data_IF_194025878798
#
_entry.id   IF_194025878798
#
_cell.length_a   1.000
_cell.length_b   1.000
_cell.length_c   1.000
_cell.angle_alpha   90.00
_cell.angle_beta   90.00
_cell.angle_gamma   90.00
#
_symmetry.space_group_name_H-M   'P 1'
#
loop_
_entity.id
_entity.type
_entity.pdbx_description
1 polymer ?
#
# COMPACT_ATOMS: atom_id res chain seq x y z
N UNK A 1 20.04 42.65 -23.07
CA UNK A 1 20.49 41.88 -22.33
C UNK A 1 20.75 39.98 -22.46
N UNK A 2 19.85 39.52 -22.55
CA UNK A 2 18.85 38.65 -22.33
C UNK A 2 18.84 37.60 -23.73
N UNK A 3 18.35 38.60 -25.23
CA UNK A 3 18.21 38.64 -26.56
C UNK A 3 19.53 37.86 -26.72
N UNK A 4 20.27 38.94 -26.58
CA UNK A 4 21.91 38.89 -27.05
C UNK A 4 22.51 37.74 -26.80
N UNK A 5 22.38 37.31 -25.63
CA UNK A 5 23.03 36.11 -24.81
C UNK A 5 22.39 34.92 -25.59
N UNK A 6 21.41 34.51 -25.88
CA UNK A 6 21.00 33.78 -26.32
C UNK A 6 21.41 33.58 -28.00
N UNK A 7 21.33 34.97 -28.34
CA UNK A 7 21.95 34.79 -29.91
C UNK A 7 23.39 34.64 -29.65
N UNK A 8 24.17 35.12 -28.87
CA UNK A 8 25.69 34.71 -29.07
C UNK A 8 25.89 33.51 -29.11
N UNK A 9 25.15 32.62 -27.75
CA UNK A 9 25.08 30.82 -27.56
C UNK A 9 24.53 30.10 -28.33
N UNK A 10 23.65 30.71 -29.46
CA UNK A 10 22.74 30.12 -30.35
C UNK A 10 22.05 29.46 -29.53
N UNK A 11 21.45 29.69 -28.70
CA UNK A 11 20.29 29.11 -27.55
C UNK A 11 19.04 29.66 -28.50
N UNK A 12 18.60 28.90 -29.49
CA UNK A 12 16.96 29.11 -29.79
C UNK A 12 16.23 27.89 -29.80
N UNK A 13 16.02 27.00 -28.44
CA UNK A 13 15.39 26.01 -27.92
C UNK A 13 15.46 26.63 -26.48
N UNK A 14 14.01 26.65 -26.35
CA UNK A 14 13.79 26.44 -24.47
C UNK A 14 12.79 25.91 -24.18
N UNK A 15 12.39 25.08 -23.53
CA UNK A 15 11.97 24.12 -23.00
C UNK A 15 10.74 24.95 -22.13
N UNK A 16 9.22 24.55 -22.42
CA UNK A 16 8.48 25.48 -21.06
C UNK A 16 8.30 24.32 -19.97
N UNK A 17 8.52 24.95 -19.21
CA UNK A 17 8.49 24.23 -17.80
C UNK A 17 8.45 24.97 -15.99
N UNK A 18 8.68 24.12 -15.37
CA UNK A 18 8.71 24.90 -14.26
C UNK A 18 10.02 25.17 -13.69
N UNK A 19 10.92 25.88 -13.78
CA UNK A 19 11.86 26.15 -12.85
C UNK A 19 12.44 26.17 -11.61
N UNK A 20 13.60 25.91 -10.80
CA UNK A 20 13.86 26.35 -9.74
C UNK A 20 15.04 27.55 -9.58
N UNK A 21 14.01 29.04 -9.13
CA UNK A 21 14.77 30.32 -9.64
C UNK A 21 15.73 30.62 -8.24
N UNK A 22 15.36 29.91 -7.11
CA UNK A 22 16.12 29.68 -5.71
C UNK A 22 17.92 29.97 -5.87
N UNK A 23 18.26 30.79 -5.24
CA UNK A 23 20.03 31.29 -5.33
C UNK A 23 20.45 30.88 -6.90
N UNK A 24 19.96 30.96 -8.01
CA UNK A 24 20.50 30.46 -9.53
C UNK A 24 20.60 32.06 -9.94
N UNK A 25 21.50 32.39 -10.90
CA UNK A 25 21.89 33.68 -11.24
C UNK A 25 21.42 33.34 -12.48
N UNK A 26 20.65 34.77 -13.37
CA UNK A 26 19.97 34.72 -14.51
C UNK A 26 20.80 34.05 -16.03
N UNK A 27 22.20 33.62 -15.49
CA UNK A 27 22.57 32.16 -16.58
C UNK A 27 22.76 31.52 -16.68
N UNK A 28 22.80 31.22 -15.92
CA UNK A 28 22.48 29.12 -15.16
C UNK A 28 21.23 29.30 -15.34
N UNK A 29 20.00 29.88 -15.12
CA UNK A 29 18.48 30.06 -15.32
C UNK A 29 18.74 29.79 -17.28
N UNK A 30 19.07 30.62 -17.98
CA UNK A 30 18.97 30.83 -19.32
C UNK A 30 19.65 29.06 -19.90
N UNK A 31 20.85 28.78 -19.12
CA UNK A 31 21.15 27.58 -19.29
C UNK A 31 20.46 26.14 -18.97
N UNK A 32 19.33 26.42 -17.84
CA UNK A 32 18.58 25.43 -17.60
C UNK A 32 17.24 25.40 -18.22
N UNK A 33 16.99 26.42 -19.12
CA UNK A 33 15.56 26.72 -20.02
C UNK A 33 16.27 25.80 -21.38
N UNK A 34 17.12 26.28 -21.60
CA UNK A 34 18.28 25.89 -22.91
C UNK A 34 18.04 23.99 -23.02
N UNK A 35 18.67 23.50 -21.52
CA UNK A 35 19.03 22.02 -21.47
C UNK A 35 18.02 21.45 -20.93
N UNK A 36 16.72 22.12 -20.64
CA UNK A 36 15.34 21.09 -20.40
C UNK A 36 15.27 21.13 -18.69
N UNK A 37 16.20 21.09 -17.95
CA UNK A 37 16.25 21.13 -16.89
C UNK A 37 15.55 21.53 -15.90
N UNK A 38 13.90 20.99 -15.80
CA UNK A 38 12.79 21.45 -15.38
C UNK A 38 12.64 20.66 -14.30
N UNK A 39 12.21 21.57 -12.74
CA UNK A 39 11.79 21.27 -11.73
C UNK A 39 10.91 19.98 -11.78
N UNK A 40 11.35 18.80 -11.13
CA UNK A 40 10.59 17.68 -10.74
C UNK A 40 10.18 17.94 -9.19
N UNK A 41 8.90 17.30 -9.25
CA UNK A 41 8.10 16.86 -8.15
C UNK A 41 7.58 15.71 -7.95
N UNK A 42 7.31 15.26 -6.44
CA UNK A 42 7.50 13.91 -5.86
C UNK A 42 5.92 13.79 -5.35
N UNK A 43 5.49 12.87 -6.01
CA UNK A 43 4.66 11.80 -5.86
C UNK A 43 4.89 10.56 -5.17
N UNK A 44 4.92 10.70 -3.37
CA UNK A 44 5.05 9.25 -2.94
C UNK A 44 3.16 8.28 -2.63
N UNK A 45 3.91 7.44 -2.71
CA UNK A 45 2.53 6.18 -3.13
C UNK A 45 3.53 5.13 -1.91
N UNK A 46 2.69 5.50 -0.14
CA UNK A 46 3.58 4.92 0.65
C UNK A 46 2.51 3.25 0.81
N UNK A 47 3.74 2.29 1.06
CA UNK A 47 3.28 1.08 1.42
C UNK A 47 2.05 1.04 3.07
N UNK A 48 1.30 0.16 2.87
CA UNK A 48 0.03 0.16 3.66
C UNK A 48 -1.14 1.24 3.91
N UNK A 49 -0.92 2.21 2.89
CA UNK A 49 -1.89 3.39 3.01
C UNK A 49 -3.15 2.94 2.01
N UNK A 50 -4.20 3.11 2.15
CA UNK A 50 -5.57 3.00 1.89
C UNK A 50 -5.70 3.95 0.88
N UNK A 51 -6.77 3.73 -0.15
CA UNK A 51 -7.20 4.93 -0.89
C UNK A 51 -7.86 6.33 -0.18
N UNK A 52 -8.42 6.53 1.17
CA UNK A 52 -8.74 7.39 1.56
C UNK A 52 -6.85 8.24 2.04
N UNK A 53 -6.04 7.76 2.30
CA UNK A 53 -4.68 8.04 2.96
C UNK A 53 -4.30 8.49 1.40
N UNK A 54 -4.31 8.09 0.29
CA UNK A 54 -3.70 8.26 -1.06
C UNK A 54 -4.34 9.41 -1.69
N UNK A 55 -5.96 9.84 -1.12
CA UNK A 55 -6.42 10.69 -1.45
C UNK A 55 -6.03 11.74 -0.59
N UNK A 56 -6.11 12.03 0.90
CA UNK A 56 -5.11 13.37 0.87
C UNK A 56 -3.71 13.72 0.51
N UNK A 57 -2.97 12.68 0.41
CA UNK A 57 -1.75 12.53 -0.26
C UNK A 57 -1.63 13.11 -1.34
N UNK A 58 -2.47 12.94 -2.55
CA UNK A 58 -3.04 13.98 -3.83
C UNK A 58 -3.25 15.03 -3.63
N UNK A 59 -4.09 15.39 -2.71
CA UNK A 59 -4.76 16.91 -2.46
C UNK A 59 -3.81 17.78 -2.26
N UNK A 60 -2.56 17.59 -1.79
CA UNK A 60 -1.22 18.53 -1.35
C UNK A 60 -0.46 18.28 -2.49
N UNK A 61 -0.71 18.25 -3.70
CA UNK A 61 0.18 17.90 -5.05
C UNK A 61 -0.29 19.15 -6.13
N UNK A 62 0.99 19.10 -6.83
CA UNK A 62 0.91 20.22 -7.82
C UNK A 62 0.27 19.16 -9.36
N UNK A 63 -0.35 18.24 -9.00
CA UNK A 63 -0.85 17.19 -10.26
C UNK A 63 -2.12 17.70 -10.53
N UNK A 64 -2.59 17.78 -12.16
CA UNK A 64 -3.76 17.84 -12.40
C UNK A 64 -5.11 16.60 -11.80
N UNK A 65 -5.59 17.26 -11.38
CA UNK A 65 -6.76 16.40 -10.39
C UNK A 65 -7.69 15.49 -11.19
N UNK A 66 -7.03 14.92 -12.53
CA UNK A 66 -8.22 14.09 -13.36
C UNK A 66 -8.57 12.80 -12.93
N UNK A 67 -8.20 12.48 -12.27
CA UNK A 67 -8.50 11.34 -11.94
C UNK A 67 -9.94 11.20 -10.73
N UNK A 68 -11.19 11.29 -10.58
CA UNK A 68 -12.30 11.51 -9.25
C UNK A 68 -12.01 10.43 -9.08
N UNK A 69 -12.56 10.01 -7.46
CA UNK A 69 -12.66 8.54 -6.74
C UNK A 69 -11.62 7.73 -7.67
N UNK A 70 -10.75 8.00 -8.17
CA UNK A 70 -9.74 6.49 -8.43
C UNK A 70 -10.70 5.73 -9.79
N UNK A 71 -11.62 6.84 -10.46
CA UNK A 71 -12.16 6.03 -11.38
C UNK A 71 -11.32 5.71 -12.50
N UNK A 72 -9.92 6.28 -13.23
CA UNK A 72 -9.32 5.88 -14.36
C UNK A 72 -8.98 4.64 -14.01
N UNK A 73 -8.47 3.89 -12.69
CA UNK A 73 -8.02 2.80 -12.65
C UNK A 73 -9.08 1.46 -13.12
N UNK A 74 -8.21 0.54 -13.46
CA UNK A 74 -8.62 -1.06 -13.66
C UNK A 74 -9.39 -1.55 -12.59
N UNK A 75 -10.91 -2.23 -12.35
CA UNK A 75 -11.41 -3.10 -11.98
C UNK A 75 -11.30 -4.57 -12.27
N UNK A 76 -9.92 -5.29 -12.88
CA UNK A 76 -10.22 -6.59 -13.14
C UNK A 76 -9.92 -7.37 -12.04
N UNK A 77 -9.95 -6.78 -10.84
CA UNK A 77 -9.75 -7.84 -10.01
C UNK A 77 -11.13 -7.47 -8.50
N UNK A 78 -11.81 -6.89 -9.30
CA UNK A 78 -12.71 -6.73 -8.70
C UNK A 78 -13.06 -4.94 -7.44
N UNK A 79 -11.96 -5.03 -7.59
CA UNK A 79 -11.43 -3.82 -6.25
C UNK A 79 -10.44 -2.91 -6.80
N UNK A 80 -10.23 -1.56 -6.64
CA UNK A 80 -9.20 -0.32 -6.70
C UNK A 80 -8.29 -0.68 -5.60
N UNK A 81 -8.66 -1.08 -4.23
CA UNK A 81 -8.23 -0.54 -2.80
C UNK A 81 -6.59 -2.08 -3.43
N UNK A 82 -5.82 -1.25 -2.62
CA UNK A 82 -4.48 -2.32 -2.58
C UNK A 82 -3.78 -2.24 -4.14
N UNK A 83 -4.69 -1.41 -5.50
CA UNK A 83 -3.90 -2.25 -6.77
C UNK A 83 -2.87 -0.84 -7.13
N UNK A 84 -2.26 -0.26 -6.38
CA UNK A 84 -0.89 0.79 -7.09
C UNK A 84 -0.09 -0.09 -5.85
N UNK A 85 0.65 0.63 -7.02
CA UNK A 85 2.46 -0.26 -6.97
C UNK A 85 3.06 1.17 -5.49
N UNK A 86 3.49 0.40 -4.30
CA UNK A 86 4.19 1.91 -3.34
C UNK A 86 5.46 2.10 -4.13
N UNK A 87 5.39 3.33 -4.63
CA UNK A 87 7.07 3.83 -4.79
C UNK A 87 6.79 5.30 -4.91
N UNK A 88 7.99 6.32 -5.49
CA UNK A 88 8.06 7.12 -5.55
C UNK A 88 7.97 7.69 -6.84
N UNK A 89 6.87 8.42 -7.65
CA UNK A 89 6.62 8.69 -8.88
C UNK A 89 7.25 10.60 -9.29
N UNK A 90 8.04 10.24 -10.06
CA UNK A 90 8.63 11.98 -10.46
C UNK A 90 7.28 12.37 -11.44
N UNK A 91 6.94 14.05 -11.11
CA UNK A 91 6.14 14.32 -12.17
C UNK A 91 6.16 15.70 -12.47
N UNK A 92 5.87 16.36 -13.26
CA UNK A 92 6.24 18.21 -13.77
C UNK A 92 4.69 18.60 -13.53
N UNK A 93 4.94 19.97 -13.06
CA UNK A 93 3.97 20.93 -12.48
C UNK A 93 2.61 20.52 -13.74
N UNK A 94 1.37 20.43 -13.03
CA UNK A 94 0.44 20.02 -13.95
C UNK A 94 0.53 18.71 -14.79
N UNK A 95 1.18 17.76 -14.17
CA UNK A 95 0.97 16.53 -15.42
C UNK A 95 0.06 15.63 -14.65
N UNK A 96 -0.91 14.86 -15.05
CA UNK A 96 -1.99 14.24 -15.60
C UNK A 96 -1.77 13.29 -14.10
N UNK A 97 -2.47 13.09 -13.22
CA UNK A 97 -2.59 12.42 -12.07
C UNK A 97 -3.19 10.90 -12.41
N UNK A 98 -3.84 11.27 -13.50
CA UNK A 98 -4.68 9.65 -13.47
C UNK A 98 -3.39 8.73 -14.29
N UNK A 99 -2.81 9.40 -15.30
CA UNK A 99 -1.14 8.82 -16.15
C UNK A 99 -0.02 8.06 -15.03
N UNK A 100 -0.25 8.76 -14.00
CA UNK A 100 0.73 8.09 -12.55
C UNK A 100 -0.22 7.01 -12.19
N UNK A 101 -1.59 7.00 -11.70
CA UNK A 101 -2.11 5.92 -11.37
C UNK A 101 -2.10 5.09 -12.25
N UNK A 102 -2.44 5.02 -13.15
CA UNK A 102 -2.57 4.39 -14.31
C UNK A 102 -1.50 3.31 -14.59
N UNK A 103 0.19 4.27 -14.54
CA UNK A 103 1.32 3.77 -14.46
C UNK A 103 1.40 2.87 -13.14
N UNK A 104 1.17 3.36 -12.65
CA UNK A 104 1.57 3.10 -11.03
C UNK A 104 0.76 0.82 -11.19
N UNK A 105 -0.45 0.93 -11.42
CA UNK A 105 -1.36 0.10 -11.13
C UNK A 105 -1.00 -1.13 -12.06
N UNK A 106 -0.71 -0.71 -13.63
CA UNK A 106 0.17 -1.44 -14.83
C UNK A 106 1.57 -2.34 -14.23
N UNK A 107 2.23 -1.44 -13.27
CA UNK A 107 3.89 -1.66 -12.60
C UNK A 107 3.29 -3.02 -11.38
N UNK A 108 2.03 -2.52 -10.93
CA UNK A 108 1.86 -3.23 -9.88
C UNK A 108 1.11 -5.02 -10.68
N UNK A 109 -0.14 -4.61 -11.50
CA UNK A 109 -0.12 -5.72 -12.14
C UNK A 109 0.74 -6.48 -12.80
N UNK A 110 1.94 -6.07 -13.47
CA UNK A 110 2.98 -6.98 -14.28
C UNK A 110 3.61 -7.63 -12.92
N UNK A 111 4.08 -7.00 -11.96
CA UNK A 111 4.80 -7.84 -10.77
C UNK A 111 3.80 -8.54 -10.00
N UNK A 112 2.86 -8.42 -9.57
CA UNK A 112 1.90 -9.23 -9.18
C UNK A 112 1.38 -10.68 -10.62
N UNK A 113 1.34 -10.33 -11.20
CA UNK A 113 1.01 -11.41 -12.31
C UNK A 113 2.44 -12.87 -12.47
N UNK A 114 3.76 -11.75 -12.79
CA UNK A 114 5.10 -12.83 -12.64
C UNK A 114 5.06 -13.22 -11.58
N UNK A 115 4.74 -12.70 -10.38
CA UNK A 115 5.16 -13.35 -9.11
C UNK A 115 4.00 -14.21 -9.03
N UNK A 116 2.92 -14.88 -8.98
CA UNK A 116 2.09 -15.43 -9.34
C UNK A 116 2.17 -16.89 -9.71
N UNK A 117 2.78 -16.62 -11.12
CA UNK A 117 3.55 -17.69 -11.54
C UNK A 117 4.25 -18.58 -11.02
N UNK A 118 4.98 -18.30 -9.78
CA UNK A 118 6.10 -19.10 -8.80
C UNK A 118 5.07 -19.21 -7.29
N UNK A 119 3.67 -19.11 -7.36
CA UNK A 119 2.87 -19.26 -6.04
C UNK A 119 2.96 -20.73 -5.53
N UNK A 120 2.97 -21.00 -4.70
CA UNK A 120 3.32 -22.54 -3.81
C UNK A 120 1.92 -23.48 -4.02
N UNK A 121 2.05 -24.02 -4.86
CA UNK A 121 0.71 -25.34 -5.24
C UNK A 121 -0.18 -25.41 -4.15
N UNK A 122 0.78 -25.45 -2.71
CA UNK A 122 -0.16 -26.05 -1.78
C UNK A 122 -0.82 -24.94 -0.74
N UNK A 123 -1.20 -23.68 -1.40
CA UNK A 123 -1.56 -22.27 -0.64
C UNK A 123 -3.07 -22.28 -1.18
N UNK A 124 -3.75 -22.39 0.16
CA UNK A 124 -5.06 -22.47 -0.15
C UNK A 124 -5.88 -21.22 -1.26
N UNK A 125 -5.44 -20.16 -1.52
CA UNK A 125 -5.73 -18.96 -1.93
C UNK A 125 -6.43 -19.55 -3.24
N UNK A 126 -7.45 -19.14 -4.08
CA UNK A 126 -7.66 -19.52 -5.44
C UNK A 126 -7.34 -18.61 -6.46
N UNK A 127 -7.16 -17.55 -6.48
CA UNK A 127 -6.70 -16.86 -7.27
C UNK A 127 -5.99 -15.50 -6.82
N UNK A 128 -5.34 -14.62 -7.53
CA UNK A 128 -4.48 -13.25 -7.13
C UNK A 128 -5.40 -12.14 -6.81
N UNK A 129 -6.73 -12.34 -6.49
CA UNK A 129 -7.58 -11.30 -6.28
C UNK A 129 -7.14 -11.42 -4.85
N UNK A 130 -7.51 -12.87 -3.86
CA UNK A 130 -7.63 -13.07 -2.80
C UNK A 130 -5.73 -13.05 -2.17
N UNK A 131 -4.97 -13.46 -2.78
CA UNK A 131 -3.75 -13.24 -2.45
C UNK A 131 -3.32 -11.63 -2.07
N UNK A 132 -4.03 -10.71 -3.05
CA UNK A 132 -3.46 -9.44 -2.62
C UNK A 132 -4.51 -8.98 -1.60
N UNK A 133 -5.72 -9.41 -1.56
CA UNK A 133 -6.48 -8.93 -0.23
C UNK A 133 -5.84 -9.36 0.98
N UNK A 134 -5.02 -10.72 1.30
CA UNK A 134 -4.89 -11.33 2.11
C UNK A 134 -3.45 -10.77 2.51
N UNK A 135 -2.48 -10.09 1.22
CA UNK A 135 -1.26 -9.16 1.41
C UNK A 135 -1.40 -8.03 1.87
N UNK A 136 -2.68 -7.37 1.85
CA UNK A 136 -3.17 -6.20 2.28
C UNK A 136 -3.51 -6.51 4.07
N UNK A 137 -4.21 -7.55 4.34
CA UNK A 137 -4.03 -7.55 6.08
C UNK A 137 -2.64 -7.81 6.26
N UNK A 138 -1.60 -8.87 5.91
CA UNK A 138 -0.41 -9.29 6.28
C UNK A 138 0.06 -7.43 6.51
N UNK A 139 0.28 -6.56 5.67
CA UNK A 139 0.94 -5.53 5.60
C UNK A 139 0.55 -4.75 6.51
N UNK A 140 -0.71 -4.68 6.97
CA UNK A 140 -0.82 -3.79 7.81
C UNK A 140 -0.74 -4.51 9.63
N UNK A 141 -0.66 -5.61 9.28
CA UNK A 141 -0.18 -6.75 11.18
C UNK A 141 1.37 -6.50 10.99
N UNK A 142 1.87 -6.83 9.97
CA UNK A 142 3.46 -6.94 10.42
C UNK A 142 3.83 -5.51 10.79
N UNK A 143 4.59 -5.41 12.35
CA UNK A 143 6.34 -4.41 12.51
C UNK A 143 7.01 -4.78 11.73
N UNK A 144 7.38 -5.22 10.75
CA UNK A 144 8.51 -5.77 10.37
C UNK A 144 8.64 -6.29 9.08
N UNK A 145 9.49 -6.54 8.51
CA UNK A 145 9.20 -7.31 6.79
C UNK A 145 9.77 -8.97 7.44
N UNK A 146 10.55 -8.90 8.16
CA UNK A 146 11.19 -10.63 8.63
C UNK A 146 10.06 -11.41 9.43
N UNK A 147 8.78 -10.56 9.81
CA UNK A 147 7.60 -11.35 10.35
C UNK A 147 6.60 -11.57 9.58
N UNK A 148 6.77 -11.00 8.22
CA UNK A 148 5.41 -11.16 7.16
C UNK A 148 5.60 -12.52 6.46
N UNK A 149 6.28 -13.21 6.46
CA UNK A 149 6.46 -14.78 5.72
C UNK A 149 5.50 -15.65 7.27
N UNK A 150 5.97 -15.25 8.17
CA UNK A 150 5.26 -15.95 9.40
C UNK A 150 3.95 -15.75 9.92
N UNK A 151 3.45 -13.84 9.71
CA UNK A 151 1.97 -13.37 9.79
C UNK A 151 1.25 -13.76 8.33
N UNK A 152 1.86 -14.20 7.26
CA UNK A 152 0.93 -14.69 6.03
C UNK A 152 0.91 -16.44 5.95
N UNK A 153 1.83 -16.61 6.46
CA UNK A 153 1.69 -18.25 7.12
C UNK A 153 0.75 -18.90 8.28
N UNK A 154 0.48 -18.00 9.28
CA UNK A 154 -0.22 -18.02 10.32
C UNK A 154 -2.17 -17.69 9.02
N UNK A 155 -2.32 -16.80 8.74
CA UNK A 155 -3.54 -16.86 8.05
C UNK A 155 -4.38 -17.77 6.58
N UNK A 156 -3.07 -17.60 6.10
CA UNK A 156 -3.16 -19.17 5.22
C UNK A 156 -3.39 -20.24 6.16
N UNK A 157 -2.93 -20.65 6.94
CA UNK A 157 -3.20 -21.55 8.12
C UNK A 157 -4.78 -21.82 8.62
N UNK A 158 -4.96 -20.30 8.75
CA UNK A 158 -6.52 -20.22 9.18
C UNK A 158 -7.49 -20.44 8.02
N UNK A 159 -7.04 -19.60 7.58
CA UNK A 159 -7.99 -20.16 5.63
C UNK A 159 -7.90 -21.51 5.69
N UNK A 160 -7.63 -22.54 5.81
CA UNK A 160 -7.29 -23.64 5.40
C UNK A 160 -7.90 -24.83 6.01
N UNK A 161 -7.72 -24.41 7.67
CA UNK A 161 -8.58 -24.76 8.73
C UNK A 161 -10.11 -24.20 8.78
N UNK A 162 -10.56 -23.07 8.07
CA UNK A 162 -11.63 -22.37 8.23
C UNK A 162 -11.96 -21.83 8.65
N UNK A 163 -10.83 -21.32 9.49
CA UNK A 163 -11.04 -20.16 10.83
C UNK A 163 -10.89 -19.08 10.40
N UNK A 164 -11.40 -17.84 10.98
CA UNK A 164 -11.70 -16.74 11.17
C UNK A 164 -10.49 -15.93 10.83
N UNK A 165 -10.13 -15.29 10.32
CA UNK A 165 -8.67 -13.90 10.33
C UNK A 165 -8.39 -13.62 11.70
N UNK A 166 -9.82 -13.00 11.99
CA UNK A 166 -9.77 -11.63 13.29
C UNK A 166 -8.45 -10.76 13.36
N UNK A 167 -8.32 -10.12 12.53
CA UNK A 167 -7.22 -9.15 12.03
C UNK A 167 -8.12 -7.88 12.08
N UNK A 168 -7.50 -7.01 13.04
CA UNK A 168 -8.06 -5.66 14.22
C UNK A 168 -7.66 -4.30 12.53
N UNK A 169 -6.90 -4.26 11.49
CA UNK A 169 -6.65 -3.97 10.34
C UNK A 169 -8.13 -3.68 9.69
N UNK A 170 -8.82 -5.24 9.93
CA UNK A 170 -9.89 -5.07 8.66
C UNK A 170 -11.38 -4.40 9.05
N UNK A 171 -11.49 -4.39 10.59
CA UNK A 171 -12.87 -3.66 11.44
C UNK A 171 -12.20 -2.12 11.32
N UNK A 172 -11.00 -1.53 10.92
CA UNK A 172 -10.76 -0.52 10.94
C UNK A 172 -10.70 0.30 9.64
N UNK A 173 -10.55 -0.53 8.75
CA UNK A 173 -10.85 -0.22 7.55
C UNK A 173 -12.41 -0.05 7.19
N UNK A 174 -13.28 -0.91 7.83
CA UNK A 174 -14.54 -0.98 7.67
C UNK A 174 -15.19 0.19 8.30
N UNK A 175 -14.71 1.08 8.73
CA UNK A 175 -15.17 2.03 10.12
C UNK A 175 -14.09 3.39 9.30
N UNK A 176 -13.73 3.41 8.34
CA UNK A 176 -13.45 4.44 7.77
C UNK A 176 -14.27 5.10 6.62
N UNK A 177 -14.45 6.65 7.05
CA UNK A 177 -13.73 7.84 7.09
C UNK A 177 -13.48 7.73 8.72
N UNK A 178 -14.38 7.18 9.67
CA UNK A 178 -15.13 7.77 10.46
C UNK A 178 -14.45 7.06 12.18
N UNK A 179 -13.35 6.02 11.55
CA UNK A 179 -12.61 5.48 12.37
C UNK A 179 -12.03 6.98 13.33
N UNK A 180 -12.24 6.12 14.98
CA UNK A 180 -11.54 7.58 16.04
C UNK A 180 -10.44 6.69 16.66
N UNK A 181 -9.78 6.15 16.11
CA UNK A 181 -8.41 5.44 17.11
C UNK A 181 -8.90 4.22 17.60
N UNK A 182 -10.40 3.94 18.24
CA UNK A 182 -10.48 3.09 18.93
C UNK A 182 -11.30 1.97 18.73
N UNK A 183 -10.56 0.79 18.84
CA UNK A 183 -12.05 -0.44 18.26
C UNK A 183 -12.51 -0.86 19.53
N UNK A 184 -13.84 -0.58 19.41
CA UNK A 184 -14.99 -1.29 20.78
C UNK A 184 -15.01 -2.41 20.36
N UNK A 185 -15.92 -2.92 21.42
CA UNK A 185 -16.49 -4.14 21.51
C UNK A 185 -17.29 -4.26 20.65
N UNK A 186 -18.37 -3.27 20.53
CA UNK A 186 -19.14 -3.22 19.37
C UNK A 186 -18.74 -3.38 18.36
N UNK A 187 -18.02 -2.92 17.65
CA UNK A 187 -17.27 -2.92 16.75
C UNK A 187 -16.64 -4.48 16.31
N UNK A 188 -16.18 -4.86 17.09
CA UNK A 188 -16.11 -6.08 16.81
C UNK A 188 -16.61 -6.85 16.87
N UNK A 189 -17.61 -6.97 17.55
CA UNK A 189 -19.06 -7.41 17.33
C UNK A 189 -20.36 -7.25 16.15
N UNK A 190 -19.96 -6.29 15.28
CA UNK A 190 -20.87 -5.90 14.65
C UNK A 190 -20.77 -6.44 12.98
N UNK A 191 -22.36 -6.92 12.71
CA UNK A 191 -22.11 -8.32 11.48
C UNK A 191 -22.40 -7.44 10.10
N UNK A 192 -22.64 -5.83 10.63
CA UNK A 192 -22.96 -5.20 9.13
C UNK A 192 -21.75 -4.53 8.39
N UNK A 193 -20.76 -4.35 9.34
CA UNK A 193 -19.42 -4.61 8.53
C UNK A 193 -18.58 -5.56 8.09
N UNK A 194 -18.87 -5.52 6.31
CA UNK A 194 -18.48 -6.43 5.61
C UNK A 194 -16.73 -6.97 5.77
N UNK A 195 -15.80 -5.95 6.29
CA UNK A 195 -14.46 -6.38 6.52
C UNK A 195 -14.18 -6.85 7.46
N UNK A 196 -15.55 -7.13 8.63
CA UNK A 196 -15.35 -7.16 9.96
C UNK A 196 -14.70 -9.15 10.18
N UNK A 197 -13.37 -9.33 10.07
CA UNK A 197 -12.88 -10.64 9.64
C UNK A 197 -13.20 -11.62 11.44
N UNK A 198 -13.66 -10.76 12.50
CA UNK A 198 -13.97 -11.72 13.46
C UNK A 198 -15.45 -11.76 13.40
N UNK A 199 -16.48 -11.13 11.80
CA UNK A 199 -18.00 -11.76 12.15
C UNK A 199 -17.53 -12.57 10.85
N UNK A 200 -17.35 -12.42 9.88
CA UNK A 200 -17.01 -13.38 8.54
C UNK A 200 -15.88 -14.30 8.53
N UNK A 201 -16.39 -15.16 7.80
CA UNK A 201 -15.37 -16.73 7.10
C UNK A 201 -14.93 -16.54 5.73
N UNK A 202 -13.28 -16.30 6.14
CA UNK A 202 -12.53 -16.25 5.15
C UNK A 202 -12.31 -14.64 4.75
N UNK A 203 -11.94 -14.03 3.69
CA UNK A 203 -11.35 -12.93 3.10
C UNK A 203 -12.67 -11.65 2.99
N UNK A 204 -11.75 -10.43 3.42
CA UNK A 204 -12.95 -9.58 3.32
C UNK A 204 -12.73 -8.89 1.96
N UNK A 205 -14.10 -8.55 1.57
CA UNK A 205 -14.21 -8.40 -0.07
C UNK A 205 -13.13 -7.59 -0.55
N UNK A 206 -12.67 -6.33 -0.76
CA UNK A 206 -11.38 -5.97 -1.13
C UNK A 206 -10.32 -6.18 -0.19
N UNK A 207 -8.90 -5.40 -0.72
CA UNK A 207 -7.71 -5.12 0.25
C UNK A 207 -7.85 -3.83 0.87
N UNK A 208 -7.55 -4.01 1.91
CA UNK A 208 -7.18 -2.83 2.61
C UNK A 208 -6.12 -2.07 3.04
N UNK A 209 -5.08 -1.64 2.22
CA UNK A 209 -4.36 -1.25 1.97
C UNK A 209 -3.73 -1.73 0.69
N UNK A 210 -2.89 -0.56 0.07
CA UNK A 210 -1.70 -0.76 -0.36
C UNK A 210 -0.68 -1.63 0.01
N UNK A 211 0.07 -2.76 -0.93
CA UNK A 211 0.87 -3.85 -0.47
C UNK A 211 2.60 -3.50 -0.89
N UNK A 212 3.20 -4.02 -0.09
CA UNK A 212 4.58 -4.35 -0.50
C UNK A 212 4.68 -5.17 -1.36
N UNK A 213 5.90 -5.09 -2.12
CA UNK A 213 6.65 -6.34 -2.67
C UNK A 213 6.94 -7.57 -1.84
N UNK A 214 7.19 -7.18 -0.08
CA UNK A 214 8.06 -8.61 0.70
C UNK A 214 6.72 -9.20 1.31
N UNK A 215 5.07 -8.21 1.18
CA UNK A 215 3.68 -8.96 1.53
C UNK A 215 3.51 -9.94 0.79
N UNK A 216 3.37 -9.34 -0.43
CA UNK A 216 3.11 -10.04 -1.65
C UNK A 216 3.63 -11.05 -1.66
N UNK A 217 4.86 -11.63 -1.91
CA UNK A 217 5.53 -12.25 -2.06
C UNK A 217 5.18 -13.51 -0.55
N UNK A 218 5.34 -13.27 0.66
CA UNK A 218 5.16 -13.94 1.50
C UNK A 218 3.68 -14.51 1.50
N UNK A 219 2.67 -14.10 0.95
CA UNK A 219 1.41 -14.54 0.72
C UNK A 219 1.53 -15.76 -0.11
N UNK A 220 2.25 -15.18 -1.33
CA UNK A 220 1.95 -15.95 -2.56
C UNK A 220 2.52 -16.95 -2.77
N UNK A 221 4.13 -17.16 -2.36
CA UNK A 221 5.31 -18.17 -2.02
C UNK A 221 5.02 -19.15 -0.69
N UNK A 222 4.42 -18.10 0.16
CA UNK A 222 3.72 -18.95 1.19
C UNK A 222 4.61 -19.75 2.43
N UNK A 223 4.90 -19.81 3.34
CA UNK A 223 5.54 -20.08 4.11
C UNK A 223 4.61 -21.14 5.36
N UNK A 224 5.03 -22.21 5.26
CA UNK A 224 4.43 -23.51 5.54
C UNK A 224 4.81 -23.38 7.26
N UNK A 225 3.49 -22.87 8.39
CA UNK A 225 4.09 -23.18 9.83
C UNK A 225 2.92 -23.85 10.45
N UNK A 226 3.21 -23.89 12.11
CA UNK A 226 2.22 -24.67 12.39
C UNK A 226 1.21 -23.68 13.65
N UNK A 227 1.78 -22.21 13.38
CA UNK A 227 1.12 -21.12 14.29
C UNK A 227 -0.70 -20.97 13.82
N UNK A 228 -1.00 -20.64 14.77
CA UNK A 228 -2.78 -20.08 14.51
C UNK A 228 -2.86 -18.98 15.34
N UNK A 229 -2.23 -18.69 16.08
CA UNK A 229 -1.72 -16.73 16.79
C UNK A 229 -0.73 -16.14 16.68
N UNK A 230 -0.87 -14.98 16.99
CA UNK A 230 0.12 -14.31 17.57
C UNK A 230 -0.17 -13.00 18.30
N UNK A 231 0.84 -12.40 18.72
CA UNK A 231 0.42 -11.25 19.90
C UNK A 231 1.92 -10.33 19.75
N UNK A 232 1.38 -9.01 19.75
CA UNK A 232 2.65 -7.93 19.84
C UNK A 232 3.18 -8.34 21.16
N UNK A 233 4.26 -7.97 20.89
CA UNK A 233 5.12 -7.79 22.42
C UNK A 233 5.05 -6.63 22.84
N UNK A 234 5.18 -5.96 22.19
CA UNK A 234 5.00 -4.40 22.10
C UNK A 234 6.76 -3.88 21.90
N UNK A 235 7.47 -4.13 21.59
CA UNK A 235 8.67 -3.84 20.63
C UNK A 235 8.53 -3.80 19.35
N UNK A 236 7.60 -4.07 18.71
CA UNK A 236 7.76 -3.75 17.27
C UNK A 236 7.62 -5.08 16.69
N UNK A 237 7.57 -6.65 17.65
CA UNK A 237 7.72 -7.32 17.40
C UNK A 237 6.36 -8.42 17.34
N UNK A 238 6.48 -9.71 17.25
CA UNK A 238 5.13 -10.63 18.00
C UNK A 238 5.89 -12.10 18.47
N UNK A 239 5.13 -12.21 19.33
CA UNK A 239 4.61 -13.51 19.40
C UNK A 239 4.14 -14.30 19.22
N UNK A 240 4.47 -15.70 18.06
CA UNK A 240 3.62 -16.56 17.51
C UNK A 240 2.92 -18.19 18.61
N UNK A 241 2.16 -18.62 18.45
CA UNK A 241 1.51 -19.46 19.25
C UNK A 241 0.83 -20.64 18.51
N UNK A 242 1.05 -21.95 18.72
CA UNK A 242 0.31 -23.07 18.10
C UNK A 242 -0.59 -23.36 18.39
N UNK A 243 -1.40 -23.12 19.36
CA UNK A 243 -2.38 -23.31 20.47
C UNK A 243 -2.89 -22.44 21.19
N UNK A 244 -4.28 -22.21 21.40
CA UNK A 244 -5.23 -20.87 22.14
C UNK A 244 -4.81 -20.45 23.62
N UNK A 245 -4.58 -21.80 24.34
CA UNK A 245 -4.06 -21.88 25.48
C UNK A 245 -2.24 -21.48 25.31
N UNK A 246 -1.72 -21.28 24.86
CA UNK A 246 -0.52 -20.65 24.41
C UNK A 246 -0.34 -18.96 24.12
N UNK A 247 -1.46 -18.82 23.51
CA UNK A 247 -1.95 -17.99 22.85
C UNK A 247 -2.48 -16.78 24.27
N UNK A 248 -3.31 -17.26 25.05
CA UNK A 248 -3.72 -16.70 26.34
C UNK A 248 -2.40 -16.36 27.23
N UNK A 249 -1.79 -17.29 27.28
CA UNK A 249 -0.53 -16.82 28.33
C UNK A 249 0.63 -15.80 27.61
N UNK A 250 0.53 -16.41 26.36
CA UNK A 250 1.49 -14.65 25.97
C UNK A 250 0.79 -13.11 25.90
N UNK A 251 -0.71 -13.13 25.38
CA UNK A 251 -1.67 -12.31 26.12
C UNK A 251 -1.37 -11.25 27.23
N UNK A 252 -1.62 -12.71 28.30
CA UNK A 252 -1.44 -11.79 29.60
C UNK A 252 0.17 -11.50 29.74
N UNK A 253 1.03 -12.02 29.14
CA UNK A 253 2.57 -11.37 29.41
C UNK A 253 2.82 -10.09 28.64
N UNK A 254 2.42 -10.02 27.55
CA UNK A 254 2.95 -8.99 27.06
C UNK A 254 2.11 -7.96 27.14
N UNK A 255 0.77 -8.10 27.00
CA UNK A 255 -0.52 -6.72 26.87
C UNK A 255 -1.20 -6.33 28.68
N UNK A 256 -1.30 -7.52 28.98
CA UNK A 256 -2.02 -7.02 30.46
C UNK A 256 -1.03 -6.94 31.56
N UNK A 257 -0.06 -7.46 31.76
CA UNK A 257 1.18 -6.65 32.72
C UNK A 257 1.90 -5.47 32.39
N UNK A 258 1.61 -4.94 32.15
CA UNK A 258 2.39 -3.50 31.91
C UNK A 258 1.30 -2.35 32.47
#
# INVERSE_FOLDING_TARGET
>A
MIKLYLKFNNINIIQAGHYDLVNKNWRTFIDNLSNGFIKEFLLQIPEGSNLYDIKNIIENTFLELDCPNFICLDKQFGFYEGTLMPDTYFYKFKSSLASILVQSQNDFFIYTRNLWINRNLKNPLKNLSQAIILASIVEKEAGNDLEKPIIAGVFLHRINLNMKLQADPTIIYGLMPDFNGNITKANINDKNNPYNTYQIMGLPPTPISTISKTSLEAVILGQANEYLYFVAKGDGTHYFSKDYNEHLNSVKKYQLNK
#
